data_IF_806153541444
#
_entry.id   IF_806153541444
#
_cell.length_a   1.000
_cell.length_b   1.000
_cell.length_c   1.000
_cell.angle_alpha   90.00
_cell.angle_beta   90.00
_cell.angle_gamma   90.00
#
_symmetry.space_group_name_H-M   'P 1'
#
loop_
_entity.id
_entity.type
_entity.pdbx_description
1 polymer ?
#
# COMPACT_ATOMS: atom_id res chain seq x y z
N UNK A 1 -20.53 -1.13 -12.99
CA UNK A 1 -20.94 -1.63 -11.87
C UNK A 1 -20.09 -1.04 -10.64
N UNK A 2 -20.14 -0.56 -9.95
CA UNK A 2 -19.68 0.03 -8.50
C UNK A 2 -19.83 -1.01 -7.52
N UNK A 3 -18.72 -0.91 -6.32
CA UNK A 3 -18.34 -1.49 -5.16
C UNK A 3 -19.55 -1.10 -3.86
N UNK A 4 -20.09 -0.05 -4.17
CA UNK A 4 -21.50 0.36 -3.60
C UNK A 4 -22.63 0.63 -4.21
N UNK A 5 -23.93 0.26 -3.48
CA UNK A 5 -25.52 0.65 -4.08
C UNK A 5 -25.13 2.86 -4.24
N UNK A 6 -26.29 2.93 -5.09
CA UNK A 6 -26.46 4.04 -5.21
C UNK A 6 -27.51 4.74 -4.60
N UNK A 7 -28.01 3.93 -3.46
CA UNK A 7 -29.01 4.07 -2.54
C UNK A 7 -27.80 4.20 -1.18
N UNK A 8 -26.76 3.84 -1.27
CA UNK A 8 -25.49 3.76 0.37
C UNK A 8 -24.94 5.14 -0.41
N UNK A 9 -24.10 5.12 -1.37
CA UNK A 9 -23.60 6.56 -1.74
C UNK A 9 -24.40 7.53 -1.38
N UNK A 10 -25.45 8.24 -1.89
CA UNK A 10 -25.90 9.11 -1.98
C UNK A 10 -26.43 9.16 -0.34
N UNK A 11 -26.96 8.17 0.38
CA UNK A 11 -27.28 8.25 2.29
C UNK A 11 -26.00 8.87 2.56
N UNK A 12 -25.26 8.22 2.51
CA UNK A 12 -23.55 8.49 2.91
C UNK A 12 -23.20 10.02 2.62
N UNK A 13 -23.15 10.49 1.34
CA UNK A 13 -22.74 11.61 0.57
C UNK A 13 -23.88 12.90 1.70
N UNK A 14 -24.77 12.42 1.44
CA UNK A 14 -26.12 13.74 2.07
C UNK A 14 -25.63 13.35 3.94
N UNK A 15 -25.08 12.46 4.46
CA UNK A 15 -25.02 12.77 6.16
C UNK A 15 -23.52 13.13 6.48
N UNK A 16 -22.81 12.83 5.43
CA UNK A 16 -21.18 13.61 5.93
C UNK A 16 -21.01 14.71 5.44
N UNK A 17 -21.89 15.34 3.98
CA UNK A 17 -21.73 16.72 3.75
C UNK A 17 -20.19 17.10 2.95
N UNK A 18 -19.65 16.49 2.91
CA UNK A 18 -17.82 16.26 2.46
C UNK A 18 -17.05 16.37 3.31
N UNK A 19 -17.68 15.74 4.24
CA UNK A 19 -16.41 15.43 5.81
C UNK A 19 -16.57 14.18 5.74
N UNK A 20 -15.41 12.93 5.12
CA UNK A 20 -15.59 11.88 5.47
C UNK A 20 -14.38 11.30 6.06
N UNK A 21 -13.47 12.40 6.50
CA UNK A 21 -11.98 12.10 7.00
C UNK A 21 -12.44 11.90 8.63
N UNK A 22 -13.05 11.24 9.36
CA UNK A 22 -12.74 11.59 11.03
C UNK A 22 -14.00 11.92 11.18
N UNK A 23 -15.36 11.88 10.92
CA UNK A 23 -16.67 11.95 11.10
C UNK A 23 -17.07 12.77 12.46
N UNK A 24 -17.27 13.75 12.68
CA UNK A 24 -17.43 14.10 14.46
C UNK A 24 -19.36 13.90 14.58
N UNK A 25 -20.02 13.60 13.15
CA UNK A 25 -21.12 13.41 13.18
C UNK A 25 -21.54 11.73 13.09
N UNK A 26 -22.20 11.58 14.03
CA UNK A 26 -22.55 9.56 14.35
C UNK A 26 -23.16 9.23 13.38
N UNK A 27 -24.08 9.85 12.47
CA UNK A 27 -24.96 9.38 11.68
C UNK A 27 -24.01 9.06 10.17
N UNK A 28 -23.01 10.31 9.96
CA UNK A 28 -21.84 9.85 8.88
C UNK A 28 -20.99 8.76 9.47
N UNK A 29 -20.63 8.67 10.58
CA UNK A 29 -19.82 7.60 11.62
C UNK A 29 -20.31 5.97 10.86
N UNK A 30 -21.38 6.03 10.88
CA UNK A 30 -22.55 4.83 11.19
C UNK A 30 -22.86 4.52 9.50
N UNK A 31 -22.67 5.30 8.38
CA UNK A 31 -22.58 5.39 6.70
C UNK A 31 -21.58 4.54 6.37
N UNK A 32 -20.45 5.22 6.95
CA UNK A 32 -19.12 4.67 6.62
C UNK A 32 -18.59 3.34 7.20
N UNK A 33 -19.44 3.23 8.51
CA UNK A 33 -18.55 1.76 9.24
C UNK A 33 -19.98 0.38 7.77
N UNK A 34 -20.75 1.42 7.34
CA UNK A 34 -21.55 0.08 6.74
C UNK A 34 -20.68 0.12 4.84
N UNK A 35 -20.00 1.34 4.66
CA UNK A 35 -19.14 1.31 3.31
C UNK A 35 -17.80 0.76 3.75
N UNK A 36 -17.50 0.55 4.57
CA UNK A 36 -16.05 -0.33 5.06
C UNK A 36 -16.58 -1.86 5.38
N UNK A 37 -17.71 -2.37 5.76
CA UNK A 37 -17.99 -3.81 5.81
C UNK A 37 -18.55 -4.52 4.30
N UNK A 38 -18.87 -3.41 3.75
CA UNK A 38 -18.94 -4.31 2.32
C UNK A 38 -18.17 -3.58 1.30
N UNK A 39 -17.18 -3.02 1.07
CA UNK A 39 -15.75 -2.86 0.99
C UNK A 39 -14.30 -3.92 1.48
N UNK A 40 -14.74 -4.18 3.08
CA UNK A 40 -13.83 -5.10 3.40
C UNK A 40 -12.95 -5.80 3.02
N UNK A 41 -13.52 -7.11 1.79
CA UNK A 41 -12.65 -7.88 0.91
C UNK A 41 -12.29 -7.46 -0.42
N UNK A 42 -12.10 -6.03 -0.67
CA UNK A 42 -11.89 -5.08 -1.91
C UNK A 42 -10.43 -5.28 -1.34
N UNK A 43 -9.60 -5.73 -2.63
CA UNK A 43 -8.18 -5.27 -2.16
C UNK A 43 -7.79 -3.82 -2.80
N UNK A 44 -7.66 -3.04 -1.36
CA UNK A 44 -7.48 -1.54 -1.38
C UNK A 44 -5.89 -0.96 -2.58
N UNK A 45 -4.98 -2.17 -2.60
CA UNK A 45 -4.15 -1.58 -3.34
C UNK A 45 -4.46 -1.64 -5.03
N UNK A 46 -4.96 -2.56 -5.29
CA UNK A 46 -5.44 -2.69 -6.78
C UNK A 46 -7.02 -3.23 -6.65
N UNK A 47 -8.22 -2.75 -6.81
CA UNK A 47 -9.79 -3.36 -6.76
C UNK A 47 -9.59 -4.55 -7.88
N UNK A 48 -9.05 -4.99 -8.88
CA UNK A 48 -9.33 -5.45 -9.68
C UNK A 48 -8.47 -6.82 -9.57
N UNK A 49 -7.82 -6.99 -8.48
CA UNK A 49 -6.93 -7.97 -7.55
C UNK A 49 -7.84 -8.56 -6.74
N UNK A 50 -7.75 -9.87 -6.38
CA UNK A 50 -8.11 -10.39 -4.87
C UNK A 50 -7.28 -9.85 -3.82
N UNK A 51 -8.27 -9.65 -2.78
CA UNK A 51 -8.01 -9.33 -1.45
C UNK A 51 -7.20 -10.77 -0.62
N UNK A 52 -5.85 -10.21 -0.50
CA UNK A 52 -4.84 -11.54 0.06
C UNK A 52 -4.73 -10.83 1.34
N UNK A 53 -5.06 -11.57 1.94
CA UNK A 53 -4.87 -11.57 3.73
C UNK A 53 -2.82 -11.06 4.31
N UNK A 54 -2.23 -9.88 4.13
CA UNK A 54 -0.89 -10.11 4.48
C UNK A 54 -0.77 -9.42 5.86
N UNK A 55 -2.23 -9.13 6.47
CA UNK A 55 -2.16 -8.27 8.00
C UNK A 55 -2.20 -9.81 9.54
N UNK A 56 -1.45 -9.57 9.98
CA UNK A 56 -1.68 -10.53 10.91
C UNK A 56 -2.79 -10.75 12.13
N UNK A 57 -3.42 -11.44 12.35
CA UNK A 57 -5.01 -11.30 13.03
C UNK A 57 -4.72 -10.32 14.39
N UNK A 58 -5.82 -10.20 14.74
CA UNK A 58 -5.95 -9.34 15.84
C UNK A 58 -5.83 -10.16 16.76
N UNK A 59 -5.69 -9.67 18.62
CA UNK A 59 -4.75 -10.72 19.32
C UNK A 59 -6.94 -11.50 19.99
N UNK A 60 -6.58 -12.94 19.52
CA UNK A 60 -7.79 -13.76 19.68
C UNK A 60 -7.92 -14.61 18.64
N UNK A 61 -7.67 -14.58 17.19
CA UNK A 61 -7.74 -15.53 16.62
C UNK A 61 -6.87 -16.80 15.73
N UNK A 62 -6.75 -17.68 16.57
CA UNK A 62 -6.19 -18.44 15.95
C UNK A 62 -6.36 -19.00 14.51
N UNK A 63 -5.39 -18.69 13.46
CA UNK A 63 -5.35 -18.94 12.40
C UNK A 63 -4.51 -18.36 11.76
N UNK A 64 -2.96 -19.26 11.12
CA UNK A 64 -2.45 -19.23 10.21
C UNK A 64 -2.09 -17.61 10.35
N UNK A 65 -1.38 -17.39 11.50
CA UNK A 65 0.36 -16.49 11.65
C UNK A 65 1.42 -16.71 10.89
N UNK A 66 1.74 -15.82 9.97
CA UNK A 66 2.79 -15.54 10.55
C UNK A 66 3.61 -14.53 8.89
N UNK A 67 3.69 -13.44 8.52
CA UNK A 67 3.74 -12.86 7.12
C UNK A 67 4.09 -11.05 7.55
N UNK A 68 3.64 -10.46 8.87
CA UNK A 68 4.33 -9.42 9.84
C UNK A 68 5.47 -9.55 10.63
N UNK A 69 5.53 -11.04 10.86
CA UNK A 69 6.62 -11.11 12.20
C UNK A 69 7.61 -11.87 11.50
N UNK A 70 9.20 -10.89 11.02
CA UNK A 70 9.80 -11.71 10.72
C UNK A 70 10.22 -12.97 10.30
N UNK A 71 10.09 -13.69 9.45
CA UNK A 71 10.37 -14.95 9.29
C UNK A 71 11.61 -15.89 9.42
N UNK A 72 11.58 -16.36 9.86
CA UNK A 72 12.95 -17.25 10.27
C UNK A 72 13.21 -17.93 8.83
N UNK A 73 14.61 -18.10 8.35
CA UNK A 73 14.74 -18.75 7.18
C UNK A 73 14.41 -20.31 7.26
N UNK A 74 13.63 -20.98 8.45
CA UNK A 74 13.67 -22.47 8.72
C UNK A 74 12.23 -22.62 8.10
N UNK A 75 11.05 -21.76 8.26
CA UNK A 75 9.54 -21.67 8.20
C UNK A 75 9.31 -21.89 6.69
N UNK A 76 10.13 -21.21 5.58
CA UNK A 76 9.71 -20.27 4.24
C UNK A 76 9.02 -21.60 3.23
N UNK A 77 9.56 -22.54 3.00
CA UNK A 77 9.37 -23.18 1.61
C UNK A 77 8.39 -23.99 1.65
N UNK A 78 7.32 -24.38 3.15
CA UNK A 78 6.13 -24.66 3.87
C UNK A 78 5.00 -23.54 3.23
N UNK A 79 5.43 -22.39 3.41
CA UNK A 79 4.78 -21.36 2.93
C UNK A 79 4.18 -20.86 1.38
N UNK A 80 5.18 -21.18 1.00
CA UNK A 80 5.07 -20.84 -0.61
C UNK A 80 4.09 -21.93 -1.14
N UNK A 81 4.47 -23.15 -0.61
CA UNK A 81 3.63 -24.18 -1.44
C UNK A 81 2.07 -23.89 -0.30
N UNK A 82 1.83 -22.81 -0.02
CA UNK A 82 0.32 -23.20 0.52
C UNK A 82 -0.34 -21.57 0.09
N UNK A 83 0.84 -20.88 -0.59
CA UNK A 83 -0.19 -19.68 -0.82
C UNK A 83 -0.33 -19.34 -2.01
N UNK A 84 -2.02 -18.63 -2.09
CA UNK A 84 -2.82 -18.30 -3.29
C UNK A 84 -1.88 -18.06 -4.54
N UNK A 85 -1.95 -18.94 -5.76
CA UNK A 85 -1.07 -18.59 -7.38
C UNK A 85 -1.76 -17.34 -7.61
N UNK A 86 -2.66 -17.02 -7.11
CA UNK A 86 -3.58 -15.86 -7.45
C UNK A 86 -3.16 -14.81 -7.08
N UNK A 87 -2.40 -14.15 -5.37
CA UNK A 87 -2.08 -13.22 -5.08
C UNK A 87 -0.92 -13.08 -5.43
N UNK A 88 -0.64 -11.50 -5.89
CA UNK A 88 0.32 -11.50 -6.16
C UNK A 88 1.10 -10.61 -4.97
N UNK A 89 1.34 -10.34 -3.43
CA UNK A 89 1.49 -10.38 -2.34
C UNK A 89 2.05 -11.64 -1.93
N UNK A 90 2.27 -12.56 -2.49
CA UNK A 90 2.86 -13.90 -2.17
C UNK A 90 3.96 -13.90 -2.22
N UNK A 91 4.37 -12.93 -3.34
CA UNK A 91 6.20 -12.53 -3.97
C UNK A 91 6.60 -11.80 -3.17
N UNK A 92 5.80 -11.34 -2.37
CA UNK A 92 6.76 -10.04 -1.08
C UNK A 92 7.26 -10.96 -0.39
N UNK A 93 7.07 -12.00 0.13
CA UNK A 93 8.36 -13.03 1.07
C UNK A 93 9.55 -12.61 0.61
N UNK A 94 10.01 -12.98 -0.90
CA UNK A 94 11.15 -12.76 -1.94
C UNK A 94 12.20 -11.94 -1.41
N UNK A 95 11.72 -10.69 -1.60
CA UNK A 95 12.60 -9.67 -0.57
C UNK A 95 13.22 -9.84 0.66
N UNK A 96 12.35 -10.49 1.20
CA UNK A 96 12.78 -11.45 2.72
C UNK A 96 13.86 -12.09 2.74
N UNK A 97 13.49 -12.88 2.29
CA UNK A 97 14.59 -13.94 1.79
C UNK A 97 16.12 -13.73 1.17
N UNK A 98 16.04 -12.60 0.47
CA UNK A 98 17.51 -12.30 -0.64
C UNK A 98 17.85 -11.29 0.41
N UNK A 99 17.15 -10.26 1.03
CA UNK A 99 18.05 -9.41 2.13
C UNK A 99 18.26 -9.77 3.26
N UNK A 100 18.36 -10.85 3.31
CA UNK A 100 18.38 -11.59 4.92
C UNK A 100 19.37 -13.41 4.90
N UNK A 101 19.81 -12.91 3.15
CA UNK A 101 20.91 -14.28 2.83
C UNK A 101 22.53 -13.33 3.50
N UNK A 102 23.35 -14.13 3.64
CA UNK A 102 24.10 -13.75 4.20
C UNK A 102 25.59 -13.52 3.38
N UNK A 103 25.44 -14.23 2.28
CA UNK A 103 26.02 -13.83 1.07
C UNK A 103 25.46 -12.68 0.32
N UNK A 104 24.31 -12.56 0.10
CA UNK A 104 23.72 -11.09 -0.52
C UNK A 104 24.25 -9.59 0.97
N UNK A 105 24.04 -9.91 1.66
CA UNK A 105 24.30 -9.39 3.07
C UNK A 105 25.59 -8.69 2.74
N UNK A 106 26.81 -9.76 2.74
CA UNK A 106 28.20 -9.42 2.65
C UNK A 106 28.49 -8.86 1.37
N UNK A 107 27.62 -9.36 -0.10
CA UNK A 107 27.82 -8.53 -1.02
C UNK A 107 27.79 -7.06 -1.00
N UNK A 108 26.22 -6.50 -0.59
CA UNK A 108 26.08 -5.47 -0.32
C UNK A 108 27.02 -4.19 0.91
N UNK A 109 28.27 -5.22 1.36
CA UNK A 109 28.75 -4.47 2.07
C UNK A 109 27.62 -4.33 3.31
N UNK A 110 26.91 -5.21 3.81
CA UNK A 110 26.37 -4.86 5.26
C UNK A 110 27.27 -5.07 6.30
N UNK A 111 27.26 -4.24 7.26
CA UNK A 111 28.52 -4.45 8.29
C UNK A 111 27.64 -5.57 9.67
N UNK A 112 28.16 -6.75 9.77
CA UNK A 112 27.45 -7.67 10.29
C UNK A 112 27.17 -7.27 12.08
N UNK A 113 26.16 -7.25 12.53
CA UNK A 113 25.56 -7.09 13.90
C UNK A 113 24.83 -5.29 14.08
N UNK A 114 24.75 -4.82 12.50
CA UNK A 114 24.42 -3.64 12.76
C UNK A 114 22.86 -3.83 12.51
N UNK A 115 22.12 -5.00 11.59
CA UNK A 115 20.91 -5.19 11.59
C UNK A 115 20.61 -6.80 11.90
N UNK A 116 19.82 -6.85 12.75
CA UNK A 116 19.49 -8.21 13.05
C UNK A 116 18.48 -8.75 12.10
N UNK A 117 17.63 -8.78 11.53
CA UNK A 117 16.43 -9.30 10.27
C UNK A 117 16.13 -7.79 9.47
N UNK A 118 16.18 -7.89 8.42
CA UNK A 118 15.95 -6.81 7.59
C UNK A 118 14.42 -7.03 7.18
N UNK A 119 13.71 -5.99 7.60
CA UNK A 119 11.84 -6.12 7.71
C UNK A 119 11.55 -4.69 6.18
N UNK A 120 10.91 -5.16 5.25
CA UNK A 120 10.53 -4.63 4.17
C UNK A 120 9.85 -3.39 5.25
N UNK A 121 8.71 -3.56 5.75
CA UNK A 121 8.23 -1.73 6.32
C UNK A 121 8.47 -2.51 8.53
N UNK A 122 8.71 -0.90 8.82
CA UNK A 122 9.00 -1.09 10.10
C UNK A 122 7.68 -0.11 10.59
N UNK A 123 6.95 -0.81 11.58
CA UNK A 123 5.54 0.03 11.78
C UNK A 123 6.10 0.75 13.38
N UNK A 124 6.87 0.20 13.93
CA UNK A 124 7.64 0.07 15.29
C UNK A 124 8.36 1.61 15.33
N UNK A 125 8.16 2.26 14.48
CA UNK A 125 9.43 3.45 14.07
C UNK A 125 7.95 4.87 14.46
N UNK A 126 8.88 5.37 15.73
CA UNK A 126 7.76 6.65 16.09
C UNK A 126 7.74 7.48 14.85
N UNK A 127 6.44 7.89 14.27
CA UNK A 127 6.09 8.81 13.10
C UNK A 127 4.78 9.82 13.63
N UNK A 128 5.11 11.05 13.41
CA UNK A 128 4.23 12.10 13.76
C UNK A 128 3.29 12.33 12.23
N UNK A 129 2.23 12.40 11.89
CA UNK A 129 1.51 12.69 11.03
C UNK A 129 1.44 14.39 11.01
N UNK A 130 1.89 15.39 10.69
CA UNK A 130 1.86 16.39 11.36
C UNK A 130 1.45 17.69 9.97
N UNK A 131 1.84 16.93 8.63
CA UNK A 131 1.91 17.57 7.39
C UNK A 131 0.64 17.15 6.82
N UNK A 132 -1.13 18.09 7.13
CA UNK A 132 -2.17 17.52 6.56
C UNK A 132 -2.33 17.71 4.84
N UNK A 133 -1.30 18.54 3.77
CA UNK A 133 -1.39 19.10 2.46
C UNK A 133 -0.13 19.38 2.12
N UNK A 134 0.75 18.74 1.17
CA UNK A 134 1.99 18.94 0.17
C UNK A 134 1.57 20.14 -1.01
N UNK A 135 0.65 20.63 -1.15
CA UNK A 135 -0.08 21.84 -1.89
C UNK A 135 1.00 23.01 -2.18
N UNK A 136 1.28 22.92 -0.55
CA UNK A 136 2.09 23.94 -0.64
C UNK A 136 3.65 24.32 -1.00
N UNK A 137 3.64 23.03 -0.62
CA UNK A 137 5.34 22.59 -0.48
C UNK A 137 6.11 22.12 -2.59
N UNK A 138 4.35 21.74 -3.14
CA UNK A 138 4.71 21.64 -4.62
C UNK A 138 4.34 23.23 -5.15
N UNK A 139 3.55 24.11 -4.57
CA UNK A 139 3.66 25.51 -5.38
C UNK A 139 5.04 25.99 -4.74
N UNK A 140 6.00 25.98 -3.52
CA UNK A 140 6.72 26.96 -3.81
C UNK A 140 7.81 26.01 -4.64
N UNK A 141 7.90 25.07 -4.36
CA UNK A 141 9.39 24.41 -5.99
C UNK A 141 8.98 24.20 -7.04
N UNK A 142 7.69 24.19 -7.70
CA UNK A 142 7.50 24.94 -8.70
C UNK A 142 7.66 25.92 -9.25
N UNK A 143 7.37 27.17 -8.41
CA UNK A 143 8.00 28.76 -8.45
C UNK A 143 9.39 28.63 -8.33
N UNK A 144 10.46 28.03 -8.18
CA UNK A 144 11.87 28.11 -8.24
C UNK A 144 12.04 27.76 -9.56
N UNK A 145 11.36 26.74 -10.24
CA UNK A 145 11.73 26.51 -11.46
C UNK A 145 11.91 24.86 -11.60
N UNK A 146 11.58 24.30 -10.67
CA UNK A 146 11.80 22.57 -11.00
C UNK A 146 10.49 22.23 -11.20
N UNK A 147 10.57 21.17 -11.99
CA UNK A 147 9.79 20.64 -12.55
C UNK A 147 8.91 19.10 -11.83
N UNK A 148 8.03 19.28 -11.58
CA UNK A 148 6.91 18.36 -10.82
C UNK A 148 6.26 17.23 -11.10
N UNK A 149 6.36 15.95 -11.27
CA UNK A 149 5.17 15.51 -11.86
C UNK A 149 4.45 14.68 -10.42
N UNK A 150 3.55 14.62 -10.69
CA UNK A 150 2.26 13.56 -10.09
C UNK A 150 1.72 12.86 -10.95
N UNK A 151 1.55 11.70 -10.50
CA UNK A 151 0.54 10.45 -11.27
C UNK A 151 0.37 9.79 -10.42
N UNK A 152 -0.85 8.64 -10.77
CA UNK A 152 -1.60 7.70 -9.67
C UNK A 152 -2.04 6.81 -10.90
N UNK A 153 -2.24 5.63 -10.63
CA UNK A 153 -3.36 4.38 -11.03
C UNK A 153 -4.35 4.72 -10.05
N UNK A 154 -5.36 4.60 -10.90
CA UNK A 154 -6.64 4.60 -11.41
C UNK A 154 -7.74 3.09 -10.90
N UNK A 155 -7.30 2.28 -10.62
CA UNK A 155 -7.70 1.09 -10.03
C UNK A 155 -7.07 1.15 -8.58
N UNK A 156 -6.63 1.77 -7.86
CA UNK A 156 -6.56 2.09 -6.39
C UNK A 156 -7.24 2.54 -5.69
N UNK A 157 -7.70 2.08 -4.64
CA UNK A 157 -8.99 2.50 -3.12
C UNK A 157 -7.83 3.61 -2.26
N UNK A 158 -6.52 3.49 -1.54
CA UNK A 158 -6.00 3.65 -0.73
C UNK A 158 -4.97 4.87 -0.98
N UNK A 159 -5.46 5.47 -2.73
CA UNK A 159 -4.82 6.72 -3.11
C UNK A 159 -3.26 6.27 -3.54
N UNK A 160 -3.16 6.90 -4.76
CA UNK A 160 -1.67 6.52 -5.88
C UNK A 160 -1.93 4.44 -5.83
N UNK A 161 -2.15 4.42 -7.03
CA UNK A 161 -1.71 2.73 -7.02
C UNK A 161 -0.72 2.30 -6.25
N UNK A 162 -0.24 1.99 -5.26
CA UNK A 162 0.73 1.94 -4.42
C UNK A 162 1.83 1.44 -4.87
N UNK A 163 2.07 0.92 -6.53
CA UNK A 163 2.94 0.33 -6.77
C UNK A 163 2.63 0.26 -8.75
N UNK A 164 1.93 1.37 -8.85
CA UNK A 164 2.12 1.34 -10.49
C UNK A 164 2.80 1.05 -11.93
N UNK A 165 4.08 1.04 -11.04
CA UNK A 165 5.00 0.28 -12.28
C UNK A 165 5.44 -1.42 -11.78
N UNK A 166 4.41 -1.61 -10.67
CA UNK A 166 4.37 -3.63 -10.87
C UNK A 166 3.27 -4.00 -11.60
N UNK A 167 1.87 -2.79 -12.12
CA UNK A 167 1.29 -3.28 -12.75
C UNK A 167 0.82 -2.86 -13.89
N UNK A 168 1.83 -1.60 -14.28
CA UNK A 168 1.80 -1.44 -15.67
C UNK A 168 3.42 -0.86 -16.01
N UNK A 169 4.30 -1.52 -16.17
CA UNK A 169 5.51 -1.13 -16.48
C UNK A 169 6.31 -0.32 -17.28
N UNK A 170 5.52 -0.85 -18.65
CA UNK A 170 6.27 -0.03 -19.86
C UNK A 170 5.11 1.04 -19.91
N UNK A 171 3.96 1.47 -19.26
CA UNK A 171 3.64 2.72 -19.46
C UNK A 171 4.32 3.56 -18.67
N UNK A 172 4.79 2.71 -16.83
CA UNK A 172 5.11 3.55 -16.21
C UNK A 172 6.57 4.05 -16.33
N UNK A 173 7.29 3.25 -17.15
CA UNK A 173 9.11 3.07 -18.22
C UNK A 173 8.78 4.58 -19.23
N UNK A 174 7.56 4.32 -19.86
CA UNK A 174 7.26 5.32 -21.17
C UNK A 174 7.42 7.09 -20.53
N UNK A 175 6.54 6.52 -19.30
CA UNK A 175 6.44 8.05 -18.48
C UNK A 175 7.24 9.09 -18.23
N UNK A 176 7.95 7.92 -17.04
CA UNK A 176 9.10 8.48 -16.64
C UNK A 176 10.51 8.81 -17.65
N UNK A 177 10.10 8.14 -19.12
CA UNK A 177 11.63 8.73 -20.01
C UNK A 177 10.94 9.97 -20.61
N UNK A 178 9.45 10.18 -20.97
CA UNK A 178 9.16 11.51 -21.68
C UNK A 178 9.50 12.74 -20.92
N UNK A 179 8.83 12.57 -19.38
CA UNK A 179 9.18 13.28 -18.67
C UNK A 179 10.47 13.66 -18.32
N UNK A 180 11.97 13.01 -17.99
CA UNK A 180 13.29 13.13 -18.19
C UNK A 180 13.42 13.81 -19.40
N UNK A 181 13.34 13.42 -20.41
CA UNK A 181 13.92 14.32 -21.59
C UNK A 181 12.75 15.34 -22.04
N UNK A 182 12.06 15.93 -21.08
CA UNK A 182 11.09 17.16 -21.65
C UNK A 182 10.12 16.78 -22.41
N UNK A 183 9.67 15.71 -22.85
CA UNK A 183 8.83 15.40 -23.77
C UNK A 183 7.46 15.77 -23.40
N UNK A 184 6.38 15.85 -23.75
CA UNK A 184 4.86 15.71 -23.18
C UNK A 184 4.61 14.23 -23.18
N UNK A 185 3.85 13.85 -21.97
CA UNK A 185 3.30 12.51 -21.90
C UNK A 185 2.46 12.04 -22.39
#
# INVERSE_FOLDING_TARGET
MALISDELFESTKKSCSGEYANPTNSHCAKYLDVVDEVTKDINGENILEPYCRTDSPRPGEIHSSTIGKGLYYEEVPLLISGLPSDCRASAYVLPGMWANNDTVQDALGIRKGTVDVWKRCRHDLPYTHDIQSTVPYHFNVTNKGFAALIYSGDHDMLGAGHTAPEYKPKECLAMITRWLSGAPL
#
